data_IF_383563124836
#
_entry.id   IF_383563124836
#
_cell.length_a   1.000
_cell.length_b   1.000
_cell.length_c   1.000
_cell.angle_alpha   90.00
_cell.angle_beta   90.00
_cell.angle_gamma   90.00
#
_symmetry.space_group_name_H-M   'P 1'
#
loop_
_entity.id
_entity.type
_entity.pdbx_description
1 polymer ?
#
# COMPACT_ATOMS: atom_id res chain seq x y z
N UNK A 1 -17.18 23.90 -6.79
CA UNK A 1 -18.46 23.58 -6.77
C UNK A 1 -18.72 22.23 -6.86
N UNK A 2 -19.07 21.48 -5.95
CA UNK A 2 -19.22 19.96 -5.66
C UNK A 2 -17.86 19.23 -5.59
N UNK A 3 -17.55 18.33 -4.56
CA UNK A 3 -18.43 17.00 -3.75
C UNK A 3 -17.86 17.31 -2.75
N UNK A 4 -18.73 17.03 -1.40
CA UNK A 4 -18.56 16.67 -0.59
C UNK A 4 -17.86 15.10 -0.32
N UNK A 5 -16.48 14.94 0.58
CA UNK A 5 -16.15 13.74 0.74
C UNK A 5 -17.43 13.38 2.02
N UNK A 6 -18.10 12.26 1.58
CA UNK A 6 -19.15 11.78 2.52
C UNK A 6 -17.87 10.95 3.83
N UNK A 7 -18.47 11.68 5.00
CA UNK A 7 -17.63 10.91 6.16
C UNK A 7 -16.46 11.13 6.46
N UNK A 8 -15.73 12.19 6.86
CA UNK A 8 -14.63 12.18 7.66
C UNK A 8 -14.61 11.11 8.74
N UNK A 9 -14.09 10.00 8.89
CA UNK A 9 -14.23 9.53 10.33
C UNK A 9 -13.87 10.37 11.51
N UNK A 10 -15.27 10.40 11.97
CA UNK A 10 -15.31 11.06 12.93
C UNK A 10 -14.53 9.94 13.84
N UNK A 11 -13.92 10.52 14.77
CA UNK A 11 -13.20 10.07 15.88
C UNK A 11 -14.26 9.50 16.82
N UNK A 12 -14.61 8.84 16.53
CA UNK A 12 -15.17 7.52 17.33
C UNK A 12 -14.37 7.13 18.77
N UNK A 13 -14.41 8.43 19.68
CA UNK A 13 -13.75 8.40 20.63
C UNK A 13 -14.23 6.58 21.28
N UNK A 14 -13.59 6.16 21.74
CA UNK A 14 -13.77 4.62 22.60
C UNK A 14 -13.42 3.64 22.45
N UNK A 15 -13.29 2.68 23.52
CA UNK A 15 -11.92 1.28 23.25
C UNK A 15 -12.51 0.89 21.85
N UNK A 16 -11.72 0.07 21.39
CA UNK A 16 -11.19 -0.18 20.23
C UNK A 16 -10.73 -1.82 20.63
N UNK A 17 -10.98 -2.85 20.55
CA UNK A 17 -10.77 -3.90 20.75
C UNK A 17 -10.48 -5.51 19.39
N UNK A 18 -9.58 -5.42 18.86
CA UNK A 18 -9.63 -5.73 18.60
C UNK A 18 -8.78 -7.49 18.38
N UNK A 19 -9.69 -8.66 17.77
CA UNK A 19 -9.24 -10.14 17.76
C UNK A 19 -9.45 -10.69 16.19
N UNK A 20 -8.56 -10.95 16.01
CA UNK A 20 -8.13 -11.07 14.60
C UNK A 20 -7.27 -12.23 14.17
N UNK A 21 -7.63 -12.88 13.27
CA UNK A 21 -7.15 -14.20 12.67
C UNK A 21 -6.40 -13.91 11.43
N UNK A 22 -5.12 -14.23 11.43
CA UNK A 22 -4.08 -13.74 10.31
C UNK A 22 -3.15 -15.40 9.29
N UNK A 23 -4.00 -15.81 8.43
CA UNK A 23 -3.80 -16.22 7.31
C UNK A 23 -2.79 -15.82 6.44
N UNK A 24 -1.69 -16.29 6.51
CA UNK A 24 -0.52 -15.72 5.74
C UNK A 24 -0.82 -16.09 4.19
N UNK A 25 -0.38 -15.25 3.25
CA UNK A 25 -0.79 -15.43 1.73
C UNK A 25 0.73 -15.45 1.24
N UNK A 26 2.13 -15.87 1.71
CA UNK A 26 3.24 -15.83 1.45
C UNK A 26 3.66 -14.59 1.41
N UNK A 27 4.83 -14.63 1.01
CA UNK A 27 5.60 -13.77 1.06
C UNK A 27 6.07 -12.79 -0.76
N UNK A 28 5.26 -11.41 -0.85
CA UNK A 28 4.73 -10.88 -2.28
C UNK A 28 6.38 -9.99 -2.13
N UNK A 29 6.64 -9.66 -1.44
CA UNK A 29 7.61 -8.26 -1.43
C UNK A 29 8.90 -8.82 -0.51
N UNK A 30 9.93 -8.23 -1.03
CA UNK A 30 11.41 -8.37 -0.20
C UNK A 30 11.84 -7.41 -0.73
N UNK A 31 12.19 -6.61 -0.14
CA UNK A 31 13.08 -4.94 -0.17
C UNK A 31 14.05 -5.10 -0.67
N UNK A 32 14.70 -5.03 -1.91
CA UNK A 32 15.82 -5.51 -2.76
C UNK A 32 16.48 -6.70 -2.86
N UNK A 33 15.62 -7.56 -2.91
CA UNK A 33 15.16 -9.19 -3.16
C UNK A 33 15.98 -9.71 -1.28
N UNK A 34 15.76 -8.44 -0.17
CA UNK A 34 16.66 -9.12 0.92
C UNK A 34 18.55 -8.75 1.33
N UNK A 35 18.55 -7.81 0.27
CA UNK A 35 19.98 -7.18 0.64
C UNK A 35 19.46 -6.02 0.63
N UNK A 36 20.56 -5.10 1.84
CA UNK A 36 20.40 -3.33 2.32
C UNK A 36 20.46 -2.53 0.97
N UNK A 37 19.33 -1.99 1.21
CA UNK A 37 19.57 -1.11 -0.87
C UNK A 37 19.43 0.42 0.28
N UNK A 38 20.28 1.41 -0.22
CA UNK A 38 20.56 2.43 0.44
C UNK A 38 19.39 3.26 -0.19
N UNK A 39 18.70 3.81 0.20
CA UNK A 39 17.24 4.50 -0.01
C UNK A 39 16.95 5.90 0.17
N UNK A 40 18.30 6.78 1.07
CA UNK A 40 18.42 8.10 0.97
C UNK A 40 19.97 8.72 0.29
N UNK A 41 20.11 9.72 0.32
CA UNK A 41 21.68 10.05 -0.06
C UNK A 41 22.40 10.50 1.56
N UNK A 42 21.88 10.19 2.04
CA UNK A 42 23.03 10.16 3.29
C UNK A 42 23.40 8.06 4.20
N UNK A 43 23.39 7.37 3.04
CA UNK A 43 23.40 5.95 3.08
C UNK A 43 22.33 5.17 3.91
N UNK A 44 21.38 6.16 4.08
CA UNK A 44 19.96 5.22 4.68
C UNK A 44 19.88 4.06 3.91
N UNK A 45 19.95 2.59 5.12
CA UNK A 45 19.62 1.26 4.35
C UNK A 45 18.57 0.90 4.72
N UNK A 46 17.61 0.06 4.23
CA UNK A 46 16.68 -0.93 4.61
C UNK A 46 16.88 -2.32 3.94
N UNK A 47 16.71 -3.08 4.83
CA UNK A 47 16.21 -4.74 4.44
C UNK A 47 15.55 -4.98 5.64
N UNK A 48 14.36 -6.22 4.71
CA UNK A 48 12.82 -6.53 4.90
C UNK A 48 12.37 -7.38 4.22
N UNK A 49 11.29 -7.50 4.55
CA UNK A 49 10.34 -8.77 3.58
C UNK A 49 8.86 -7.77 4.44
N UNK A 50 7.42 -8.27 3.44
CA UNK A 50 6.10 -7.74 3.52
C UNK A 50 5.54 -8.74 3.41
N UNK A 51 5.57 -9.66 4.53
CA UNK A 51 4.17 -10.69 3.87
C UNK A 51 3.12 -10.16 4.07
N UNK A 52 2.26 -10.48 3.37
CA UNK A 52 0.69 -9.97 3.11
C UNK A 52 -0.30 -11.51 3.90
N UNK A 53 -1.30 -10.77 4.79
CA UNK A 53 -2.33 -12.19 5.39
C UNK A 53 -3.88 -12.18 4.71
N UNK A 54 -4.55 -12.56 4.50
CA UNK A 54 -6.15 -12.44 4.96
C UNK A 54 -6.03 -12.52 6.25
N UNK A 55 -7.22 -11.54 6.78
CA UNK A 55 -7.25 -11.06 8.14
C UNK A 55 -8.93 -11.32 8.60
N UNK A 56 -9.33 -11.97 9.28
CA UNK A 56 -10.40 -12.03 9.39
C UNK A 56 -10.67 -12.30 11.12
N UNK A 57 -12.00 -11.98 11.54
CA UNK A 57 -12.06 -11.95 13.20
C UNK A 57 -13.15 -10.82 13.69
N UNK A 58 -13.33 -10.62 14.58
CA UNK A 58 -14.26 -9.36 15.11
C UNK A 58 -13.44 -7.84 15.76
N UNK A 59 -13.89 -7.48 15.70
CA UNK A 59 -13.52 -5.68 16.05
C UNK A 59 -14.81 -5.92 17.25
N UNK A 60 -14.48 -5.36 19.09
CA UNK A 60 -15.53 -4.93 19.97
C UNK A 60 -15.32 -3.13 19.56
N UNK A 61 -16.18 -2.46 19.14
CA UNK A 61 -16.09 -1.32 19.09
C UNK A 61 -17.50 -0.36 19.81
N UNK A 62 -17.23 0.36 20.93
CA UNK A 62 -18.11 0.65 21.79
C UNK A 62 -18.58 -0.31 22.04
N UNK A 63 -18.56 -1.34 22.44
CA UNK A 63 -19.21 -2.44 23.01
C UNK A 63 -19.88 -3.03 22.66
N UNK A 64 -19.97 -2.71 21.25
CA UNK A 64 -20.79 -3.81 19.87
C UNK A 64 -19.43 -4.55 19.27
N UNK A 65 -19.93 -5.88 19.28
CA UNK A 65 -18.92 -6.76 18.54
C UNK A 65 -19.69 -6.85 16.84
N UNK A 66 -18.23 -6.30 15.75
CA UNK A 66 -18.52 -6.46 14.83
C UNK A 66 -17.78 -7.53 13.91
N UNK A 67 -18.22 -8.05 13.17
CA UNK A 67 -17.41 -8.91 12.31
C UNK A 67 -16.40 -8.34 11.29
N UNK A 68 -15.38 -8.60 10.98
CA UNK A 68 -14.14 -7.88 10.35
C UNK A 68 -13.73 -8.71 9.27
N UNK A 69 -13.37 -8.51 8.14
CA UNK A 69 -12.00 -9.38 6.91
C UNK A 69 -11.74 -7.88 6.06
N UNK A 70 -10.49 -8.75 5.79
CA UNK A 70 -9.81 -8.22 5.01
C UNK A 70 -8.01 -8.35 5.02
N UNK A 71 -7.40 -7.80 4.63
CA UNK A 71 -6.25 -8.04 4.33
C UNK A 71 -5.18 -6.76 5.22
N UNK A 72 -4.03 -7.45 5.68
CA UNK A 72 -2.66 -7.13 6.06
C UNK A 72 -1.55 -7.09 5.87
N UNK A 73 -1.04 -6.00 5.53
CA UNK A 73 0.51 -6.06 5.38
C UNK A 73 0.87 -6.26 6.38
N UNK A 74 2.46 -6.67 6.43
CA UNK A 74 3.23 -6.76 7.85
C UNK A 74 4.78 -6.32 7.59
N UNK A 75 5.38 -5.32 7.88
CA UNK A 75 6.46 -4.77 7.76
C UNK A 75 7.82 -5.49 8.73
N UNK A 76 8.25 -6.33 8.01
CA UNK A 76 9.48 -6.92 8.60
C UNK A 76 10.41 -6.67 8.62
N UNK A 77 11.57 -5.44 9.14
CA UNK A 77 12.90 -5.18 9.01
C UNK A 77 13.53 -5.88 9.54
N UNK A 78 14.75 -6.81 9.42
CA UNK A 78 15.82 -6.85 9.86
C UNK A 78 16.92 -6.13 9.67
N UNK A 79 17.07 -5.13 9.15
CA UNK A 79 17.78 -3.82 9.01
C UNK A 79 16.70 -2.00 8.75
N UNK A 80 16.68 -1.42 9.49
CA UNK A 80 16.20 -0.23 9.79
C UNK A 80 17.09 0.48 10.11
N UNK A 81 17.54 1.84 9.40
CA UNK A 81 18.28 2.83 9.57
C UNK A 81 17.46 4.10 10.69
N UNK A 82 17.57 4.83 10.76
CA UNK A 82 16.44 5.85 11.34
C UNK A 82 15.57 6.48 10.26
N UNK A 83 14.86 5.26 9.93
CA UNK A 83 14.00 5.54 8.60
C UNK A 83 12.61 6.68 8.70
N UNK A 84 12.45 7.07 9.75
CA UNK A 84 11.52 8.05 10.07
C UNK A 84 11.80 9.30 10.53
N UNK A 85 12.72 9.76 10.74
CA UNK A 85 13.34 11.08 10.67
C UNK A 85 14.53 11.46 9.69
N UNK A 86 14.40 10.14 8.71
CA UNK A 86 15.28 10.56 7.07
C UNK A 86 14.09 10.91 6.36
N UNK A 87 12.86 9.94 6.31
CA UNK A 87 11.54 10.50 5.52
C UNK A 87 11.35 11.67 5.73
N UNK A 88 11.31 12.01 7.60
CA UNK A 88 10.58 13.58 7.57
C UNK A 88 11.88 14.52 6.94
N UNK A 89 13.05 14.09 6.58
CA UNK A 89 14.11 15.11 6.54
C UNK A 89 14.55 15.17 4.53
N UNK A 90 13.84 14.08 3.90
CA UNK A 90 14.46 14.13 2.73
C UNK A 90 13.04 13.81 1.74
N UNK A 91 11.88 13.84 2.21
CA UNK A 91 10.49 13.70 1.96
C UNK A 91 10.09 12.27 1.07
N UNK A 92 9.16 12.26 0.11
CA UNK A 92 8.96 12.24 -1.19
C UNK A 92 8.77 10.54 -0.62
N UNK A 93 8.34 9.77 0.31
CA UNK A 93 8.03 8.84 0.75
C UNK A 93 6.57 7.84 0.14
N UNK A 94 6.45 6.84 -0.32
CA UNK A 94 5.04 6.13 -0.86
C UNK A 94 5.31 5.22 -0.48
N UNK A 95 4.20 4.37 0.07
CA UNK A 95 3.59 2.93 0.76
C UNK A 95 2.38 2.71 -0.07
N UNK A 96 2.48 1.88 -0.86
CA UNK A 96 0.91 1.75 -1.79
C UNK A 96 1.20 0.30 -1.93
N UNK A 97 0.45 -0.35 -0.96
CA UNK A 97 0.24 -1.89 -0.75
C UNK A 97 -1.35 -1.85 -1.59
N UNK A 98 -1.66 -2.95 -2.25
CA UNK A 98 -2.94 -3.47 -2.75
C UNK A 98 -3.75 -4.67 -2.70
N UNK A 99 -4.91 -5.22 -2.45
CA UNK A 99 -5.29 -6.71 -2.54
C UNK A 99 -6.90 -5.96 -3.29
N UNK A 100 -6.65 -7.00 -4.37
CA UNK A 100 -8.08 -7.58 -5.09
C UNK A 100 -8.70 -8.53 -4.91
N UNK A 101 -8.04 -9.63 -4.32
CA UNK A 101 -8.04 -11.17 -4.07
C UNK A 101 -7.05 -11.50 -3.55
N UNK A 102 -6.77 -12.90 -3.32
CA UNK A 102 -5.92 -13.75 -2.55
C UNK A 102 -4.56 -13.97 -3.80
N UNK A 103 -4.86 -14.12 -4.71
CA UNK A 103 -4.56 -14.34 -6.43
C UNK A 103 -4.02 -13.15 -7.11
N UNK A 104 -4.59 -11.68 -6.25
CA UNK A 104 -3.94 -10.61 -7.03
C UNK A 104 -3.95 -9.65 -6.37
N UNK A 105 -2.56 -9.13 -5.83
CA UNK A 105 -2.58 -8.24 -4.74
C UNK A 105 -0.94 -7.98 -4.55
N UNK A 106 -0.47 -6.64 -4.11
CA UNK A 106 1.06 -6.28 -4.10
C UNK A 106 1.32 -5.02 -3.76
N UNK A 107 2.28 -4.60 -3.63
CA UNK A 107 2.76 -3.49 -3.19
C UNK A 107 4.10 -2.59 -4.02
N UNK A 108 4.05 -1.53 -3.63
CA UNK A 108 4.93 -0.41 -4.32
C UNK A 108 5.81 0.26 -3.46
N UNK A 109 6.36 0.88 -3.40
CA UNK A 109 7.42 1.38 -2.11
C UNK A 109 8.34 2.41 -3.23
N UNK A 110 8.31 3.89 -2.64
CA UNK A 110 9.50 5.11 -3.02
C UNK A 110 9.89 5.88 -2.06
N UNK A 111 11.21 5.56 -1.84
CA UNK A 111 12.17 6.75 -0.94
C UNK A 111 12.72 7.54 -1.79
N UNK A 112 12.85 8.53 -2.17
CA UNK A 112 13.44 9.64 -3.02
C UNK A 112 13.43 9.09 -4.27
N UNK A 113 14.68 8.54 -4.77
CA UNK A 113 14.77 8.00 -6.46
C UNK A 113 14.83 6.28 -5.97
N UNK A 114 14.68 5.57 -4.87
CA UNK A 114 14.64 4.41 -4.63
C UNK A 114 13.31 4.12 -4.73
N UNK A 115 12.94 3.28 -6.21
CA UNK A 115 11.77 2.28 -5.90
C UNK A 115 11.77 0.86 -5.99
N UNK A 116 10.76 0.49 -5.55
CA UNK A 116 10.64 -1.13 -5.51
C UNK A 116 9.24 -1.51 -5.35
N UNK A 117 8.99 -3.08 -5.91
CA UNK A 117 7.54 -3.41 -5.97
C UNK A 117 7.88 -4.90 -5.72
N UNK A 118 6.54 -5.68 -5.70
CA UNK A 118 6.38 -6.67 -5.55
C UNK A 118 4.77 -7.27 -6.35
N UNK A 119 4.27 -7.58 -7.00
CA UNK A 119 2.75 -8.07 -7.60
C UNK A 119 2.75 -9.39 -7.45
N UNK A 120 1.65 -9.54 -7.31
CA UNK A 120 0.80 -11.50 -7.44
C UNK A 120 -0.32 -11.00 -8.45
N UNK A 121 -0.28 -11.88 -9.77
CA UNK A 121 -1.78 -11.73 -10.56
C UNK A 121 -2.11 -12.78 -10.54
N UNK A 122 -2.87 -13.67 -10.73
CA UNK A 122 -3.60 -14.27 -11.24
C UNK A 122 -2.46 -15.80 -9.96
N UNK A 123 -1.78 -15.35 -9.00
CA UNK A 123 -1.24 -15.93 -8.38
C UNK A 123 0.03 -16.41 -8.73
N UNK A 124 0.47 -15.61 -9.67
CA UNK A 124 2.17 -15.50 -10.36
C UNK A 124 2.19 -13.93 -9.94
N UNK A 125 3.63 -14.32 -9.25
CA UNK A 125 4.66 -13.66 -8.82
C UNK A 125 5.47 -12.57 -9.71
N UNK A 126 6.08 -11.10 -9.82
CA UNK A 126 6.30 -10.66 -10.64
C UNK A 126 6.87 -9.47 -9.93
N UNK A 127 8.41 -8.84 -10.00
CA UNK A 127 8.87 -7.90 -9.95
C UNK A 127 8.85 -6.77 -10.94
N UNK A 128 8.03 -5.59 -10.59
CA UNK A 128 8.51 -4.36 -12.08
C UNK A 128 9.59 -3.76 -12.05
N UNK A 129 10.08 -3.59 -13.16
CA UNK A 129 11.12 -3.44 -13.34
C UNK A 129 11.68 -1.71 -13.67
N UNK A 130 10.13 -1.31 -13.72
CA UNK A 130 10.30 0.28 -13.51
C UNK A 130 8.29 0.45 -13.23
N UNK A 131 8.59 1.74 -12.42
CA UNK A 131 6.88 2.44 -12.38
C UNK A 131 7.07 4.02 -12.23
N UNK A 132 6.26 4.24 -12.45
CA UNK A 132 5.56 5.82 -12.61
C UNK A 132 4.19 5.95 -11.77
N UNK A 133 4.91 7.15 -10.69
CA UNK A 133 3.46 7.66 -9.78
C UNK A 133 3.00 9.24 -10.22
N UNK A 134 1.30 9.28 -10.34
CA UNK A 134 1.04 10.57 -11.09
C UNK A 134 0.11 10.70 -9.45
N UNK A 135 0.27 12.10 -9.09
CA UNK A 135 -0.62 12.47 -7.81
C UNK A 135 -1.45 13.56 -8.51
N UNK A 136 -2.67 13.04 -8.38
CA UNK A 136 -3.93 12.89 -9.36
C UNK A 136 -4.95 14.04 -8.56
N UNK A 137 -4.91 13.60 -7.16
CA UNK A 137 -5.54 15.08 -6.10
C UNK A 137 -5.22 14.43 -4.96
N UNK A 138 -5.05 16.04 -4.35
CA UNK A 138 -4.30 16.07 -3.36
C UNK A 138 -5.81 16.75 -2.00
N UNK A 139 -5.77 16.84 -1.12
CA UNK A 139 -6.48 17.04 0.27
C UNK A 139 -5.37 17.65 1.01
N UNK A 140 -5.36 18.90 1.13
CA UNK A 140 -3.88 19.56 1.59
C UNK A 140 -2.74 19.24 1.14
N UNK A 141 -1.87 18.28 2.15
CA UNK A 141 -0.97 17.93 1.76
C UNK A 141 -0.60 16.65 1.46
N UNK A 142 -2.12 16.05 1.38
CA UNK A 142 -1.88 14.60 1.35
C UNK A 142 -2.50 13.67 0.39
N UNK A 143 -1.77 13.16 -0.83
CA UNK A 143 -2.66 12.53 -1.29
C UNK A 143 -3.64 11.89 -1.71
N UNK A 144 -4.87 11.98 -1.99
CA UNK A 144 -6.08 11.21 -1.81
C UNK A 144 -6.77 10.82 -3.31
N UNK A 145 -5.76 10.75 -4.57
CA UNK A 145 -6.31 10.24 -6.01
C UNK A 145 -4.83 10.27 -6.53
N UNK A 146 -4.30 8.94 -6.79
CA UNK A 146 -3.15 8.89 -6.92
C UNK A 146 -3.19 7.63 -8.31
N UNK A 147 -2.49 7.50 -9.32
CA UNK A 147 -1.99 6.40 -10.62
C UNK A 147 -1.07 6.07 -10.44
N UNK A 148 -0.92 4.79 -10.24
CA UNK A 148 0.32 3.78 -11.19
C UNK A 148 0.54 2.94 -11.64
N UNK A 149 1.34 3.28 -12.60
CA UNK A 149 1.79 2.44 -14.01
C UNK A 149 3.35 1.92 -13.89
N UNK A 150 2.97 -0.06 -13.99
CA UNK A 150 4.18 -0.24 -13.56
C UNK A 150 4.56 -1.31 -14.97
N UNK A 151 5.82 -1.41 -15.47
CA UNK A 151 6.18 -2.70 -16.60
C UNK A 151 6.74 -3.60 -16.03
N UNK A 152 6.22 -4.81 -16.14
CA UNK A 152 6.49 -6.29 -15.36
C UNK A 152 7.46 -7.49 -16.87
N UNK A 153 7.92 -8.44 -16.67
CA UNK A 153 8.32 -9.17 -17.35
C UNK A 153 7.28 -9.78 -18.12
N UNK A 154 5.80 -10.06 -17.98
CA UNK A 154 4.55 -10.32 -18.27
C UNK A 154 3.61 -9.53 -18.85
N UNK A 155 3.53 -8.04 -18.86
CA UNK A 155 2.62 -7.49 -18.64
C UNK A 155 2.91 -6.35 -17.94
N UNK A 156 1.88 -4.87 -18.50
CA UNK A 156 2.10 -3.77 -18.18
C UNK A 156 0.87 -3.91 -16.76
N UNK A 157 0.72 -3.12 -15.86
CA UNK A 157 0.09 -2.44 -15.10
C UNK A 157 -0.35 -1.29 -14.93
N UNK A 158 -1.73 -0.59 -14.45
CA UNK A 158 -1.57 0.49 -14.22
C UNK A 158 -3.00 0.44 -13.23
N UNK A 159 -2.80 0.97 -12.16
CA UNK A 159 -3.87 1.45 -11.02
C UNK A 159 -3.72 2.80 -10.43
N UNK A 160 -5.28 2.39 -10.26
CA UNK A 160 -5.83 4.28 -9.52
C UNK A 160 -6.23 4.05 -8.04
N UNK A 161 -5.74 4.68 -7.05
CA UNK A 161 -5.88 4.29 -5.71
C UNK A 161 -6.91 5.98 -5.66
N UNK A 162 -7.95 5.43 -4.99
CA UNK A 162 -9.16 6.29 -4.92
C UNK A 162 -9.80 6.55 -3.75
N UNK A 163 -9.02 7.70 -2.71
CA UNK A 163 -9.60 7.67 -1.08
C UNK A 163 -10.67 7.35 -0.53
N UNK A 164 -10.92 6.71 0.45
CA UNK A 164 -12.56 6.87 0.76
C UNK A 164 -12.26 7.04 2.58
N UNK A 165 -11.14 7.01 3.02
CA UNK A 165 -11.50 7.68 4.59
C UNK A 165 -9.67 7.54 4.83
N UNK A 166 -9.24 8.57 5.48
CA UNK A 166 -8.10 9.05 6.32
C UNK A 166 -7.93 8.65 7.62
N UNK A 167 -6.88 8.23 8.07
CA UNK A 167 -6.52 7.51 9.48
C UNK A 167 -4.85 8.60 9.74
N UNK A 168 -4.89 9.21 11.00
CA UNK A 168 -3.98 10.01 11.41
C UNK A 168 -4.11 11.46 11.09
N UNK A 169 -3.28 12.16 12.04
CA UNK A 169 -3.26 14.19 11.68
C UNK A 169 -2.29 14.03 10.45
N UNK A 170 -2.45 14.58 9.64
CA UNK A 170 -1.69 15.38 8.48
C UNK A 170 -0.36 14.29 8.36
N UNK A 171 -0.26 13.34 8.86
CA UNK A 171 1.35 12.47 8.00
C UNK A 171 0.08 11.16 7.81
N UNK A 172 -0.63 10.72 7.22
CA UNK A 172 -1.83 9.77 7.69
C UNK A 172 -2.31 9.02 6.45
N UNK A 173 -2.02 7.49 7.07
CA UNK A 173 -2.43 6.81 5.76
C UNK A 173 -3.84 7.01 4.95
N UNK A 174 -4.24 7.05 3.87
CA UNK A 174 -5.64 7.35 2.99
C UNK A 174 -5.89 6.05 2.81
N UNK A 175 -6.97 5.28 3.09
CA UNK A 175 -7.77 4.21 2.78
C UNK A 175 -8.10 4.32 1.19
N UNK A 176 -8.18 3.74 0.58
CA UNK A 176 -8.36 3.98 -0.89
C UNK A 176 -9.00 2.59 -1.16
N UNK A 177 -10.41 2.80 -2.45
CA UNK A 177 -10.33 1.79 -3.40
C UNK A 177 -9.35 1.85 -4.46
N UNK A 178 -9.11 0.32 -4.76
CA UNK A 178 -8.09 0.56 -6.00
C UNK A 178 -8.97 0.30 -6.82
N UNK A 179 -8.47 0.78 -8.25
CA UNK A 179 -9.37 0.41 -9.43
C UNK A 179 -8.19 0.04 -10.56
N UNK A 180 -7.85 -0.85 -11.77
CA UNK A 180 -7.19 -0.62 -12.89
C UNK A 180 -6.97 -1.96 -13.52
N UNK A 181 -6.24 -2.00 -14.27
CA UNK A 181 -5.99 -3.28 -15.03
C UNK A 181 -4.43 -3.65 -15.41
N UNK A 182 -4.39 -4.87 -15.58
CA UNK A 182 -3.16 -5.69 -16.14
C UNK A 182 -2.95 -6.04 -17.35
N UNK A 183 -2.33 -5.28 -18.13
CA UNK A 183 -2.22 -6.23 -19.87
C UNK A 183 -1.16 -6.75 -20.35
N UNK A 184 -1.28 -8.05 -20.33
CA UNK A 184 -0.17 -9.33 -20.78
C UNK A 184 0.64 -9.17 -22.32
N UNK A 185 1.51 -9.54 -22.18
CA UNK A 185 2.21 -9.12 -23.59
C UNK A 185 1.43 -9.46 -24.77
N UNK A 186 0.53 -10.72 -24.39
CA UNK A 186 0.25 -11.69 -25.55
C UNK A 186 -1.46 -10.43 -26.28
N UNK A 187 -1.82 -9.57 -25.38
CA UNK A 187 -2.45 -8.28 -25.66
C UNK A 187 -3.83 -8.97 -24.17
N UNK A 188 -3.86 -10.09 -23.91
CA UNK A 188 -4.76 -10.07 -22.93
C UNK A 188 -5.21 -9.37 -21.40
N UNK A 189 -6.24 -9.29 -21.31
CA UNK A 189 -5.88 -8.17 -19.91
C UNK A 189 -7.17 -8.68 -18.39
N UNK A 190 -6.76 -8.16 -17.57
CA UNK A 190 -7.46 -8.28 -16.45
C UNK A 190 -7.64 -7.27 -15.76
N UNK A 191 -8.84 -7.19 -15.18
CA UNK A 191 -9.88 -6.25 -14.66
C UNK A 191 -9.20 -6.33 -12.88
N UNK A 192 -8.44 -4.72 -12.10
CA UNK A 192 -8.04 -5.26 -10.91
C UNK A 192 -9.76 -4.28 -10.21
N UNK A 193 -9.50 -4.94 -9.01
CA UNK A 193 -10.97 -4.01 -8.18
C UNK A 193 -10.86 -4.63 -6.96
N UNK A 194 -10.61 -3.53 -5.57
CA UNK A 194 -10.29 -4.07 -4.64
C UNK A 194 -10.02 -2.96 -3.83
N UNK A 195 -8.99 -3.35 -2.46
CA UNK A 195 -8.67 -2.14 -1.77
C UNK A 195 -7.21 -1.97 -1.51
N UNK A 196 -7.01 -1.12 -0.45
CA UNK A 196 -5.35 -0.02 -0.47
C UNK A 196 -5.34 0.42 0.46
N UNK A 197 -4.16 1.33 0.34
CA UNK A 197 -4.07 2.58 1.25
C UNK A 197 -2.61 3.40 0.65
N UNK A 198 -2.52 4.78 0.86
CA UNK A 198 -1.60 5.88 0.43
C UNK A 198 -0.89 6.32 1.66
N UNK A 199 0.24 5.33 1.90
CA UNK A 199 1.12 5.83 3.09
C UNK A 199 2.02 6.91 2.56
N UNK A 200 1.70 8.24 3.23
CA UNK A 200 2.34 9.06 2.52
C UNK A 200 3.09 10.39 3.43
N UNK A 201 4.51 10.62 3.47
CA UNK A 201 5.12 11.57 4.00
C UNK A 201 5.92 12.65 3.30
N UNK A 202 5.38 13.60 3.49
CA UNK A 202 6.01 14.59 2.33
C UNK A 202 6.91 15.57 3.41
#
# INVERSE_FOLDING_TARGET
>A
MEVDMPAYGHYIGGSVQLNLDFEDLGFPFWYNKGRPAIIFPDGTKIAGAEPFSRVSGYAVINGRKVEVAGFSDHEAFFNKGDIVHNIIKHGNEFWLPFWCNDETHGIFVIFGDYKDGGIVIDGNYMIPRDFDLAILRLHGISPVKINLSAETLKGSLNLTYDGIARFGWQWGEVVSRVSGTFTRKDGSTAELKGFGWIEHLS
#
